data_IF_942636804258
#
_entry.id   IF_942636804258
#
_cell.length_a   1.000
_cell.length_b   1.000
_cell.length_c   1.000
_cell.angle_alpha   90.00
_cell.angle_beta   90.00
_cell.angle_gamma   90.00
#
_symmetry.space_group_name_H-M   'P 1'
#
loop_
_entity.id
_entity.type
_entity.pdbx_description
1 polymer ?
#
# COMPACT_ATOMS: atom_id res chain seq x y z
N UNK A 1 -6.50 -10.50 0.80
CA UNK A 1 -6.17 -9.28 0.32
C UNK A 1 -5.01 -9.42 -1.37
N UNK A 2 -5.88 -9.28 -2.00
CA UNK A 2 -5.97 -7.87 -2.93
C UNK A 2 -4.88 -7.58 -3.30
N UNK A 3 -4.26 -7.76 -4.47
CA UNK A 3 -4.95 -7.89 -6.13
C UNK A 3 -3.52 -8.06 -6.78
N UNK A 4 -3.82 -8.45 -8.07
CA UNK A 4 -3.74 -7.72 -9.11
C UNK A 4 -4.02 -8.40 -10.04
N UNK A 5 -4.85 -8.10 -11.05
CA UNK A 5 -4.62 -8.68 -12.67
C UNK A 5 -3.78 -7.70 -13.69
N UNK A 6 -4.06 -8.13 -15.26
CA UNK A 6 -4.32 -7.53 -15.95
C UNK A 6 -4.79 -8.52 -16.77
N UNK A 7 -6.35 -8.78 -17.29
CA UNK A 7 -6.89 -8.88 -18.03
C UNK A 7 -6.57 -7.07 -19.27
N UNK A 8 -6.31 -6.90 -20.32
CA UNK A 8 -6.58 -6.42 -20.99
C UNK A 8 -5.91 -6.91 -22.62
N UNK A 9 -7.25 -7.52 -23.24
CA UNK A 9 -7.05 -7.77 -24.60
C UNK A 9 -8.54 -7.25 -25.14
N UNK A 10 -8.20 -5.49 -25.76
CA UNK A 10 -8.48 -5.23 -26.75
C UNK A 10 -7.76 -3.67 -27.23
N UNK A 11 -7.74 -4.21 -28.83
CA UNK A 11 -8.23 -3.46 -29.78
C UNK A 11 -7.63 -2.31 -29.76
N UNK A 12 -7.05 -2.24 -31.00
CA UNK A 12 -6.90 -0.86 -31.73
C UNK A 12 -6.56 -1.58 -33.36
N UNK A 13 -7.48 -2.46 -33.73
CA UNK A 13 -7.15 -1.62 -35.16
C UNK A 13 -7.84 -0.24 -35.68
N UNK A 14 -7.08 0.73 -36.17
CA UNK A 14 -6.78 1.77 -36.45
C UNK A 14 -6.22 2.58 -37.65
N UNK A 15 -6.39 2.78 -38.69
CA UNK A 15 -5.57 2.53 -39.86
C UNK A 15 -5.12 4.42 -39.81
N UNK A 16 -3.34 4.21 -39.63
CA UNK A 16 -3.04 5.94 -39.96
C UNK A 16 -2.53 5.46 -41.58
N UNK A 17 -2.89 6.01 -42.43
CA UNK A 17 -2.19 5.95 -43.68
C UNK A 17 -1.08 6.97 -43.70
N UNK A 18 -0.48 6.99 -43.28
CA UNK A 18 0.64 7.82 -43.89
C UNK A 18 1.77 7.28 -44.50
N UNK A 19 1.84 7.98 -45.72
CA UNK A 19 2.70 7.71 -46.86
C UNK A 19 4.17 7.19 -46.70
N UNK A 20 4.93 5.90 -46.52
CA UNK A 20 5.60 4.98 -46.16
C UNK A 20 6.29 5.41 -47.73
N UNK A 21 6.98 6.15 -47.81
CA UNK A 21 8.43 6.69 -49.07
C UNK A 21 8.91 5.03 -49.32
N UNK A 22 9.01 4.77 -50.73
CA UNK A 22 9.15 3.89 -51.37
C UNK A 22 10.78 3.35 -50.99
N UNK A 23 11.19 4.52 -50.28
CA UNK A 23 12.76 3.57 -48.96
C UNK A 23 13.00 2.40 -47.83
N UNK A 24 11.53 2.79 -47.41
CA UNK A 24 11.02 2.10 -46.21
C UNK A 24 10.51 0.34 -46.17
N UNK A 25 9.88 0.26 -47.10
CA UNK A 25 9.60 -0.99 -47.56
C UNK A 25 10.50 -1.55 -48.34
N UNK A 26 11.66 -1.21 -48.92
CA UNK A 26 12.90 -2.17 -49.58
C UNK A 26 13.85 -3.02 -48.42
N UNK A 27 13.67 -1.71 -47.63
CA UNK A 27 14.42 -2.79 -46.17
C UNK A 27 13.85 -3.83 -45.68
N UNK A 28 12.66 -3.83 -45.61
CA UNK A 28 12.23 -5.19 -45.14
C UNK A 28 11.99 -6.30 -46.42
N UNK A 29 11.94 -5.99 -47.88
CA UNK A 29 11.46 -6.63 -48.50
C UNK A 29 12.72 -7.02 -49.13
N UNK A 30 14.06 -6.40 -48.85
CA UNK A 30 15.52 -7.10 -49.55
C UNK A 30 16.39 -7.76 -48.63
N UNK A 31 16.01 -9.22 -48.81
CA UNK A 31 16.73 -10.76 -48.36
C UNK A 31 15.87 -11.53 -48.61
N UNK A 32 15.03 -12.03 -49.75
CA UNK A 32 14.72 -13.18 -50.19
C UNK A 32 15.54 -13.57 -51.59
N UNK A 33 16.50 -13.90 -51.12
CA UNK A 33 17.17 -14.74 -51.14
C UNK A 33 18.41 -15.38 -50.92
N UNK A 34 17.28 -16.63 -50.20
CA UNK A 34 17.88 -18.01 -49.82
C UNK A 34 17.11 -19.00 -49.71
N UNK A 35 16.72 -19.52 -50.53
CA UNK A 35 16.54 -21.30 -51.03
C UNK A 35 17.55 -22.16 -51.28
N UNK A 36 18.72 -21.53 -51.01
CA UNK A 36 20.13 -22.12 -50.47
C UNK A 36 20.46 -22.36 -48.81
N UNK A 37 21.32 -23.08 -48.58
CA UNK A 37 21.69 -22.88 -46.88
C UNK A 37 22.74 -21.60 -46.65
N UNK A 38 22.64 -21.18 -45.02
CA UNK A 38 23.75 -20.22 -45.10
C UNK A 38 25.36 -20.30 -46.05
N UNK A 39 25.52 -19.34 -46.53
CA UNK A 39 27.13 -18.89 -47.32
C UNK A 39 28.21 -19.20 -46.06
N UNK A 40 29.36 -19.50 -46.76
CA UNK A 40 30.64 -19.82 -45.61
C UNK A 40 30.53 -19.20 -44.47
N UNK A 41 30.79 -17.55 -45.20
CA UNK A 41 30.82 -15.87 -44.18
C UNK A 41 29.88 -15.57 -43.49
N UNK A 42 28.59 -16.39 -43.75
CA UNK A 42 27.10 -16.22 -42.72
C UNK A 42 27.59 -16.78 -41.50
N UNK A 43 27.75 -18.38 -41.91
CA UNK A 43 27.95 -19.74 -40.81
C UNK A 43 28.95 -18.43 -39.98
N UNK A 44 30.69 -18.18 -40.53
CA UNK A 44 31.57 -17.63 -40.06
C UNK A 44 30.89 -16.62 -38.88
N UNK A 45 30.27 -15.78 -39.41
CA UNK A 45 29.61 -14.45 -38.84
C UNK A 45 28.75 -15.02 -37.93
N UNK A 46 28.02 -15.80 -38.15
CA UNK A 46 27.08 -16.24 -36.75
C UNK A 46 27.84 -17.22 -36.16
N UNK A 47 28.71 -17.97 -35.90
CA UNK A 47 29.82 -18.50 -34.72
C UNK A 47 30.32 -17.42 -34.34
N UNK A 48 30.80 -16.42 -34.40
CA UNK A 48 31.69 -15.12 -34.42
C UNK A 48 30.63 -14.78 -33.06
N UNK A 49 29.60 -14.42 -33.61
CA UNK A 49 28.16 -13.60 -32.51
C UNK A 49 27.81 -14.57 -32.03
N UNK A 50 27.40 -15.64 -31.85
CA UNK A 50 27.00 -17.00 -31.04
C UNK A 50 28.23 -17.19 -29.55
N UNK A 51 29.44 -16.80 -30.42
CA UNK A 51 31.15 -17.22 -29.23
C UNK A 51 30.87 -15.90 -28.21
N UNK A 52 30.31 -14.53 -28.69
CA UNK A 52 30.42 -13.55 -27.96
C UNK A 52 29.22 -13.42 -27.18
N UNK A 53 28.34 -13.73 -27.70
CA UNK A 53 26.58 -13.81 -27.03
C UNK A 53 27.09 -14.90 -25.62
N UNK A 54 27.55 -16.14 -26.30
CA UNK A 54 27.46 -17.13 -24.77
C UNK A 54 28.59 -16.52 -23.80
N UNK A 55 29.69 -15.84 -24.09
CA UNK A 55 30.83 -15.26 -23.37
C UNK A 55 29.91 -14.06 -22.25
N UNK A 56 29.60 -13.05 -23.19
CA UNK A 56 28.57 -12.07 -22.59
C UNK A 56 27.39 -12.65 -21.42
N UNK A 57 26.97 -13.79 -21.51
CA UNK A 57 25.71 -14.15 -21.26
C UNK A 57 26.55 -15.02 -19.72
N UNK A 58 27.71 -15.55 -20.18
CA UNK A 58 28.46 -16.27 -18.95
C UNK A 58 29.00 -14.75 -17.99
N UNK A 59 29.63 -13.58 -18.68
CA UNK A 59 29.88 -12.44 -17.87
C UNK A 59 29.01 -11.62 -16.99
N UNK A 60 27.36 -12.04 -17.43
CA UNK A 60 26.00 -11.54 -16.51
C UNK A 60 26.37 -12.32 -15.20
N UNK A 61 26.99 -13.60 -14.59
CA UNK A 61 26.38 -14.11 -13.98
C UNK A 61 27.22 -13.80 -12.90
N UNK A 62 26.56 -12.79 -11.94
CA UNK A 62 27.32 -12.05 -10.74
C UNK A 62 27.33 -13.79 -9.72
N UNK A 63 28.90 -12.82 -9.58
CA UNK A 63 29.79 -13.79 -8.05
C UNK A 63 28.77 -13.67 -7.37
N UNK A 64 29.03 -14.62 -5.98
CA UNK A 64 28.17 -14.67 -4.93
C UNK A 64 28.66 -13.26 -4.48
N UNK A 65 29.72 -12.52 -4.35
CA UNK A 65 29.94 -11.20 -3.41
C UNK A 65 29.31 -10.13 -3.99
N UNK A 66 28.49 -9.65 -3.68
CA UNK A 66 27.91 -8.23 -4.32
C UNK A 66 28.75 -7.03 -3.52
N UNK A 67 28.93 -5.71 -3.73
CA UNK A 67 28.96 -4.92 -3.00
C UNK A 67 28.35 -4.30 -1.89
N UNK A 68 28.42 -4.50 -1.09
CA UNK A 68 27.07 -4.88 0.26
C UNK A 68 28.04 -3.31 0.77
N UNK A 69 26.49 -2.40 0.37
CA UNK A 69 26.40 -1.00 1.53
C UNK A 69 26.26 -1.48 2.87
N UNK A 70 27.46 -1.02 3.74
CA UNK A 70 27.25 -1.06 5.16
C UNK A 70 26.25 -0.39 5.92
N UNK A 71 25.59 -1.44 6.27
CA UNK A 71 23.75 -1.07 7.17
C UNK A 71 24.50 -0.04 8.18
N UNK A 72 23.23 0.76 8.23
CA UNK A 72 23.05 2.48 8.90
C UNK A 72 23.73 1.54 10.25
N UNK A 73 24.52 2.21 11.24
CA UNK A 73 24.13 1.97 12.62
C UNK A 73 23.08 2.04 13.50
N UNK A 74 22.78 0.69 13.80
CA UNK A 74 21.61 1.20 15.09
C UNK A 74 22.18 1.75 16.04
N UNK A 75 20.75 2.68 16.22
CA UNK A 75 20.55 3.13 17.51
C UNK A 75 20.86 2.83 19.01
N UNK A 76 20.81 3.45 20.08
CA UNK A 76 21.21 2.89 21.36
C UNK A 76 20.46 1.82 21.66
N UNK A 77 18.39 1.99 21.68
CA UNK A 77 17.22 1.51 21.90
C UNK A 77 17.38 0.22 21.17
N UNK A 78 17.44 0.74 19.25
CA UNK A 78 17.51 -0.79 18.37
C UNK A 78 19.10 -1.25 19.27
N UNK A 79 19.55 -1.53 19.44
CA UNK A 79 20.95 -2.01 19.40
C UNK A 79 20.65 -2.86 20.87
N UNK A 80 20.19 -2.31 21.71
CA UNK A 80 19.23 -2.89 23.32
C UNK A 80 18.69 -4.17 22.85
N UNK A 81 17.37 -4.07 21.83
CA UNK A 81 16.69 -5.21 21.45
C UNK A 81 17.25 -5.75 20.83
N UNK A 82 18.02 -5.71 19.91
CA UNK A 82 18.75 -6.49 18.80
C UNK A 82 19.33 -7.41 19.94
N UNK A 83 20.60 -7.22 20.94
CA UNK A 83 21.25 -7.72 21.93
C UNK A 83 19.97 -8.31 22.71
N UNK A 84 19.08 -7.79 23.16
CA UNK A 84 18.40 -8.63 23.88
C UNK A 84 17.69 -9.72 23.11
N UNK A 85 16.83 -9.74 21.82
CA UNK A 85 16.43 -10.71 21.00
C UNK A 85 17.15 -11.59 20.80
N UNK A 86 18.56 -11.19 20.53
CA UNK A 86 19.63 -12.67 19.96
C UNK A 86 19.65 -14.33 20.17
N UNK A 87 19.04 -14.01 21.80
CA UNK A 87 18.85 -15.10 22.42
C UNK A 87 17.27 -15.35 22.17
N UNK A 88 16.57 -16.20 20.84
CA UNK A 88 15.55 -15.70 20.47
C UNK A 88 14.74 -17.15 21.29
N UNK A 89 14.43 -16.72 22.49
CA UNK A 89 13.84 -17.22 23.54
C UNK A 89 12.08 -16.47 23.12
N UNK A 90 10.75 -17.04 23.36
CA UNK A 90 9.63 -16.97 23.04
C UNK A 90 9.04 -15.95 23.67
N UNK A 91 9.38 -15.54 25.28
CA UNK A 91 9.09 -14.66 25.91
C UNK A 91 9.72 -13.13 25.47
N UNK A 92 11.43 -13.56 25.18
CA UNK A 92 11.72 -11.96 24.84
C UNK A 92 10.99 -11.82 23.37
N UNK A 93 10.53 -12.46 22.97
CA UNK A 93 9.67 -12.02 21.41
C UNK A 93 8.51 -11.59 21.97
N UNK A 94 7.77 -11.92 22.67
CA UNK A 94 6.66 -11.70 23.32
C UNK A 94 6.63 -10.27 23.69
N UNK A 95 7.53 -10.30 25.00
CA UNK A 95 7.76 -8.76 25.69
C UNK A 95 7.93 -7.72 24.37
N UNK A 96 8.94 -7.90 23.33
CA UNK A 96 9.08 -7.34 22.47
C UNK A 96 8.09 -6.79 21.55
N UNK A 97 6.81 -7.73 21.29
CA UNK A 97 5.83 -7.76 20.42
C UNK A 97 4.83 -6.95 21.27
N UNK A 98 4.50 -6.93 23.21
CA UNK A 98 3.77 -6.11 23.64
C UNK A 98 4.86 -4.37 23.35
N UNK A 99 5.76 -4.63 23.47
CA UNK A 99 6.52 -3.14 23.42
C UNK A 99 6.27 -2.24 22.07
N UNK A 100 6.50 -3.09 21.23
CA UNK A 100 6.10 -2.54 20.13
C UNK A 100 4.47 -1.99 19.59
N UNK A 101 3.54 -3.20 20.22
CA UNK A 101 1.75 -2.59 20.58
C UNK A 101 2.02 -1.44 20.99
N UNK A 102 2.59 -1.21 22.38
CA UNK A 102 2.23 0.10 23.10
C UNK A 102 3.15 1.12 22.79
N UNK A 103 3.95 1.20 21.68
CA UNK A 103 4.46 2.24 21.04
C UNK A 103 3.47 2.50 19.95
N UNK A 104 3.10 1.75 19.49
CA UNK A 104 2.28 1.93 18.18
C UNK A 104 1.06 2.40 18.65
N UNK A 105 0.41 2.07 19.82
CA UNK A 105 -1.08 2.57 20.20
C UNK A 105 -0.56 3.90 21.01
N UNK A 106 0.54 4.51 21.49
CA UNK A 106 0.84 5.72 22.16
C UNK A 106 0.92 6.50 20.66
N UNK A 107 1.62 6.24 19.97
CA UNK A 107 2.41 7.53 18.78
C UNK A 107 1.83 7.73 17.80
N UNK A 108 0.48 6.30 17.24
CA UNK A 108 -0.43 6.25 16.30
C UNK A 108 -2.51 6.90 16.58
N UNK A 109 -2.35 6.25 18.15
CA UNK A 109 -3.74 6.57 18.35
C UNK A 109 -3.82 7.39 19.43
N UNK A 110 -2.99 7.54 20.92
CA UNK A 110 -2.81 8.50 21.74
C UNK A 110 -2.51 10.43 21.64
N UNK A 111 -1.70 10.06 20.57
CA UNK A 111 -1.22 11.12 20.57
C UNK A 111 -1.73 12.33 19.70
N UNK A 112 -2.37 11.48 18.42
CA UNK A 112 -3.59 12.31 17.44
C UNK A 112 -4.56 12.60 18.00
N UNK A 113 -5.17 11.46 18.98
CA UNK A 113 -6.81 11.31 19.52
C UNK A 113 -6.17 12.89 20.33
N UNK A 114 -5.19 12.96 21.18
CA UNK A 114 -5.37 14.57 22.29
C UNK A 114 -5.29 15.47 21.04
N UNK A 115 -4.33 15.40 20.19
CA UNK A 115 -4.18 16.65 18.91
C UNK A 115 -5.40 16.99 18.59
N UNK A 116 -6.33 15.86 18.04
CA UNK A 116 -7.68 16.22 17.85
C UNK A 116 -8.57 16.98 18.80
N UNK A 117 -8.19 16.30 20.33
CA UNK A 117 -9.01 16.56 21.41
C UNK A 117 -8.88 17.84 21.59
N UNK A 118 -7.57 18.22 21.70
CA UNK A 118 -6.85 19.84 21.72
C UNK A 118 -7.51 20.75 20.69
N UNK A 119 -7.47 20.75 19.45
CA UNK A 119 -7.95 21.22 18.05
C UNK A 119 -9.39 21.27 19.08
N UNK A 120 -10.52 20.22 19.00
CA UNK A 120 -12.08 20.54 18.65
C UNK A 120 -12.20 21.72 19.79
N UNK A 121 -11.38 21.27 21.39
CA UNK A 121 -11.76 21.62 22.40
C UNK A 121 -11.29 23.44 22.13
N UNK A 122 -10.33 24.34 21.90
CA UNK A 122 -9.89 25.17 21.72
C UNK A 122 -10.00 25.85 20.32
N UNK A 123 -10.65 25.04 19.09
CA UNK A 123 -10.61 25.84 17.85
C UNK A 123 -12.15 25.73 16.99
N UNK A 124 -12.63 24.78 17.78
CA UNK A 124 -13.86 24.04 16.94
C UNK A 124 -14.65 24.89 17.88
N UNK A 125 -15.04 24.22 19.14
CA UNK A 125 -16.03 24.95 20.25
C UNK A 125 -15.76 26.10 20.51
N UNK A 126 -14.96 26.99 20.30
CA UNK A 126 -15.06 28.81 20.57
C UNK A 126 -15.87 29.25 19.35
N UNK A 127 -15.41 28.63 17.87
CA UNK A 127 -16.43 29.12 17.19
C UNK A 127 -17.63 28.72 17.06
N UNK A 128 -18.68 29.62 16.97
CA UNK A 128 -20.50 29.85 16.82
C UNK A 128 -20.57 28.18 15.71
N UNK A 129 -21.49 27.52 16.47
CA UNK A 129 -21.83 26.43 15.37
C UNK A 129 -20.40 25.82 14.95
N UNK A 130 -19.29 25.30 16.14
CA UNK A 130 -18.71 24.48 15.10
C UNK A 130 -18.94 23.61 15.96
N UNK A 131 -19.46 22.92 16.66
CA UNK A 131 -19.95 21.75 17.02
C UNK A 131 -21.64 22.08 17.40
N UNK A 132 -22.34 21.28 16.76
CA UNK A 132 -24.05 21.25 17.13
C UNK A 132 -24.15 19.94 17.59
N UNK A 133 -24.62 19.50 18.57
CA UNK A 133 -25.19 18.35 19.02
C UNK A 133 -26.31 18.45 18.91
N UNK A 134 -27.15 17.40 18.94
CA UNK A 134 -28.51 16.75 18.79
C UNK A 134 -28.20 16.96 20.44
N UNK A 135 -29.95 17.20 20.76
CA UNK A 135 -30.83 17.53 21.91
C UNK A 135 -30.81 15.87 22.63
N UNK A 136 -30.13 15.18 23.61
CA UNK A 136 -30.49 13.93 23.84
C UNK A 136 -32.10 13.92 24.34
N UNK A 137 -32.30 12.50 23.92
CA UNK A 137 -33.69 11.88 23.70
C UNK A 137 -34.29 12.00 25.89
N UNK A 138 -34.81 12.38 25.68
CA UNK A 138 -35.68 12.63 27.14
C UNK A 138 -36.83 11.23 27.28
N UNK A 139 -36.73 10.62 28.02
CA UNK A 139 -38.21 9.92 27.99
C UNK A 139 -38.98 10.32 29.85
N UNK A 140 -40.10 9.98 29.77
CA UNK A 140 -41.06 10.11 30.95
C UNK A 140 -40.58 9.52 32.18
N UNK A 141 -40.46 10.22 33.42
CA UNK A 141 -39.44 10.03 34.95
C UNK A 141 -37.96 10.50 34.79
N UNK A 142 -37.72 10.96 33.04
CA UNK A 142 -35.91 11.49 33.64
C UNK A 142 -36.10 12.68 34.28
N UNK A 143 -35.29 12.53 35.01
CA UNK A 143 -34.49 14.20 35.53
C UNK A 143 -33.70 15.19 34.70
N UNK A 144 -34.23 16.77 34.13
CA UNK A 144 -33.46 17.57 33.30
C UNK A 144 -31.88 17.84 34.16
N UNK A 145 -31.10 17.59 34.06
CA UNK A 145 -30.04 18.03 35.23
C UNK A 145 -29.74 19.37 35.39
N UNK A 146 -29.70 20.37 34.10
CA UNK A 146 -29.97 21.71 34.28
C UNK A 146 -31.20 22.41 34.65
N UNK A 147 -32.25 21.68 35.07
CA UNK A 147 -33.53 22.39 35.53
C UNK A 147 -34.04 21.80 36.77
N UNK A 148 -33.58 20.85 37.20
CA UNK A 148 -34.46 19.45 38.00
C UNK A 148 -35.67 19.38 37.78
N UNK A 149 -36.13 19.38 37.02
CA UNK A 149 -37.39 19.37 36.40
C UNK A 149 -37.58 17.22 35.76
N UNK A 150 -38.63 16.78 36.53
CA UNK A 150 -38.85 15.49 36.15
C UNK A 150 -39.75 15.52 35.01
N UNK A 151 -39.48 14.29 34.10
CA UNK A 151 -40.14 14.59 32.75
C UNK A 151 -41.45 13.92 32.85
N UNK A 152 -43.13 14.44 32.76
CA UNK A 152 -44.02 13.69 33.26
C UNK A 152 -44.11 12.71 32.54
N UNK A 153 -44.69 11.64 32.95
CA UNK A 153 -45.65 10.16 32.13
C UNK A 153 -46.56 10.20 31.78
N UNK A 154 -46.44 9.47 30.56
CA UNK A 154 -47.65 9.04 29.41
C UNK A 154 -48.68 9.19 30.16
N UNK A 155 -49.60 9.85 29.32
CA UNK A 155 -50.70 9.52 29.72
C UNK A 155 -51.82 7.94 29.35
N UNK A 156 -51.58 7.44 30.86
CA UNK A 156 -52.76 6.15 31.10
C UNK A 156 -53.55 5.82 29.62
N UNK A 157 -53.21 5.44 28.62
CA UNK A 157 -53.94 5.00 27.81
C UNK A 157 -54.92 3.49 28.14
N UNK A 158 -56.38 4.10 28.77
CA UNK A 158 -57.01 2.72 28.41
C UNK A 158 -56.52 1.58 27.98
N UNK A 159 -56.04 0.44 28.35
CA UNK A 159 -56.03 -0.55 28.20
C UNK A 159 -56.05 -1.26 26.65
N UNK A 160 -56.04 -1.18 25.29
CA UNK A 160 -56.64 -2.14 24.53
C UNK A 160 -56.41 -3.95 24.92
N UNK A 161 -57.10 -4.09 25.31
CA UNK A 161 -57.54 -5.29 25.88
C UNK A 161 -57.07 -6.29 24.45
N UNK A 162 -56.12 -7.52 24.44
CA UNK A 162 -56.36 -7.98 23.78
C UNK A 162 -57.09 -9.36 23.98
N UNK A 163 -58.31 -9.03 23.34
CA UNK A 163 -59.02 -10.27 23.24
C UNK A 163 -58.49 -11.51 22.68
#
# INVERSE_FOLDING_TARGET
MNSVTPEISSVITGSYSESVTPEVSSIITGSYSDMSGYTPDEKLRLDQLTKLRRQWLKDQELSHREPVIEPKPLGPVAKFWSRFLEPQSLWRLYTFKVYNAGIFTFTRLLIPAWIVHYYVKYHVAKRPYGIVELKPRLFPGDTVLETGEVVPDLPETESHGHH
#
